data_IF_323803967737
#
_entry.id   IF_323803967737
#
_cell.length_a   1.000
_cell.length_b   1.000
_cell.length_c   1.000
_cell.angle_alpha   90.00
_cell.angle_beta   90.00
_cell.angle_gamma   90.00
#
_symmetry.space_group_name_H-M   'P 1'
#
loop_
_entity.id
_entity.type
_entity.pdbx_description
1 polymer ?
#
# COMPACT_ATOMS: atom_id res chain seq x y z
N UNK A 1 22.05 -23.92 -4.46
CA UNK A 1 20.78 -23.79 -4.48
C UNK A 1 20.39 -22.13 -5.34
N UNK A 2 20.01 -21.82 -6.49
CA UNK A 2 19.57 -21.04 -6.91
C UNK A 2 18.39 -20.46 -5.90
N UNK A 3 18.09 -19.74 -5.38
CA UNK A 3 16.89 -19.17 -4.84
C UNK A 3 15.83 -19.10 -6.11
N UNK A 4 14.82 -19.54 -5.41
CA UNK A 4 13.29 -19.79 -6.40
C UNK A 4 12.86 -18.34 -6.13
N UNK A 5 12.62 -18.16 -7.42
CA UNK A 5 12.46 -16.56 -7.63
C UNK A 5 10.86 -16.42 -8.50
N UNK A 6 9.65 -16.76 -8.24
CA UNK A 6 8.59 -16.49 -8.16
C UNK A 6 7.45 -15.43 -9.00
N UNK A 7 8.58 -14.54 -8.91
CA UNK A 7 8.06 -13.39 -9.31
C UNK A 7 8.90 -13.03 -11.35
N UNK A 8 10.11 -13.82 -11.27
CA UNK A 8 11.29 -13.79 -12.49
C UNK A 8 10.53 -13.12 -13.85
N UNK A 9 11.01 -11.71 -14.06
CA UNK A 9 10.79 -11.36 -15.28
C UNK A 9 9.24 -10.76 -15.37
N UNK A 10 9.06 -10.47 -13.95
CA UNK A 10 7.61 -10.03 -13.64
C UNK A 10 7.43 -8.59 -13.91
N UNK A 11 6.28 -7.53 -14.05
CA UNK A 11 6.50 -6.02 -14.00
C UNK A 11 5.73 -5.91 -12.39
N UNK A 12 5.76 -5.00 -11.88
CA UNK A 12 5.08 -4.93 -10.57
C UNK A 12 5.39 -2.32 -10.64
N UNK A 13 4.24 -2.24 -10.50
CA UNK A 13 4.14 -0.69 -9.94
C UNK A 13 4.05 -0.78 -8.57
N UNK A 14 4.56 0.25 -7.55
CA UNK A 14 4.16 0.14 -6.35
C UNK A 14 3.99 2.07 -6.31
N UNK A 15 2.91 2.67 -5.51
CA UNK A 15 2.71 3.68 -5.56
C UNK A 15 3.27 3.74 -4.03
N UNK A 16 3.96 4.86 -3.31
CA UNK A 16 4.70 4.79 -2.22
C UNK A 16 5.43 4.18 -2.20
N UNK A 17 5.74 3.78 -3.35
CA UNK A 17 7.27 2.61 -3.44
C UNK A 17 8.50 3.21 -2.55
N UNK A 18 8.73 4.08 -2.15
CA UNK A 18 10.31 4.91 -1.88
C UNK A 18 10.43 4.57 -0.33
N UNK A 19 9.36 4.59 0.77
CA UNK A 19 9.38 4.92 2.21
C UNK A 19 8.47 3.83 2.60
N UNK A 20 8.66 3.20 4.21
CA UNK A 20 7.73 3.10 4.96
C UNK A 20 7.31 1.16 3.99
N UNK A 21 6.40 0.79 4.57
CA UNK A 21 5.53 -0.42 3.87
C UNK A 21 6.13 -1.04 2.20
N UNK A 22 5.91 0.21 1.47
CA UNK A 22 5.76 0.43 0.13
C UNK A 22 7.46 0.02 0.02
N UNK A 23 8.37 0.84 0.32
CA UNK A 23 9.54 0.47 0.24
C UNK A 23 10.30 -0.73 0.84
N UNK A 24 9.55 -1.47 1.74
CA UNK A 24 10.00 -3.09 2.25
C UNK A 24 9.29 -4.56 1.15
N UNK A 25 7.65 -3.69 0.59
CA UNK A 25 7.02 -4.20 -0.55
C UNK A 25 8.20 -4.26 -1.61
N UNK A 26 8.39 -3.10 -1.91
CA UNK A 26 9.10 -3.06 -3.68
C UNK A 26 10.63 -3.86 -3.32
N UNK A 27 10.98 -4.02 -2.28
CA UNK A 27 12.69 -4.39 -2.11
C UNK A 27 12.40 -6.58 -2.02
N UNK A 28 10.96 -6.69 -1.55
CA UNK A 28 10.27 -8.03 -1.56
C UNK A 28 10.10 -8.23 -3.08
N UNK A 29 9.23 -7.70 -3.46
CA UNK A 29 9.23 -7.91 -5.01
C UNK A 29 10.71 -7.91 -6.39
N UNK A 30 11.58 -7.08 -6.07
CA UNK A 30 13.00 -6.84 -6.17
C UNK A 30 13.80 -8.40 -6.18
N UNK A 31 13.73 -8.77 -5.02
CA UNK A 31 14.22 -10.13 -4.19
C UNK A 31 13.45 -11.21 -4.79
N UNK A 32 12.10 -11.73 -5.07
CA UNK A 32 11.42 -12.32 -5.83
C UNK A 32 11.73 -12.42 -7.16
N UNK A 33 12.76 -11.43 -7.86
CA UNK A 33 12.67 -10.85 -9.59
C UNK A 33 12.12 -10.10 -10.36
N UNK A 34 11.02 -9.49 -9.89
CA UNK A 34 10.61 -8.44 -10.48
C UNK A 34 11.15 -7.08 -10.49
N UNK A 35 10.90 -6.54 -11.96
CA UNK A 35 11.08 -5.14 -12.22
C UNK A 35 9.86 -4.53 -11.32
N UNK A 36 10.82 -3.38 -11.15
CA UNK A 36 9.89 -2.32 -9.94
C UNK A 36 9.83 -0.89 -10.41
N UNK A 37 8.65 -0.35 -10.89
CA UNK A 37 8.22 1.14 -10.79
C UNK A 37 7.96 1.39 -9.47
N UNK A 38 8.79 2.70 -8.92
CA UNK A 38 8.94 3.18 -7.53
C UNK A 38 8.13 4.50 -7.94
N UNK A 39 6.75 4.44 -7.25
CA UNK A 39 6.25 5.81 -7.96
C UNK A 39 5.65 6.71 -6.57
N UNK A 40 5.98 7.43 -6.77
CA UNK A 40 5.85 8.93 -5.63
C UNK A 40 6.21 10.03 -5.61
N UNK A 41 5.94 11.08 -4.58
CA UNK A 41 6.01 12.87 -4.82
C UNK A 41 8.04 12.99 -4.78
N UNK A 42 8.42 12.60 -4.37
CA UNK A 42 10.05 12.18 -3.60
C UNK A 42 11.05 12.36 -4.25
N UNK A 43 11.08 12.70 -5.70
CA UNK A 43 12.03 11.64 -6.52
C UNK A 43 13.53 11.74 -5.95
N UNK A 44 14.13 12.39 -5.07
CA UNK A 44 15.59 12.18 -4.52
C UNK A 44 15.11 10.66 -3.66
N UNK A 45 13.96 10.28 -2.72
CA UNK A 45 13.45 8.92 -2.15
C UNK A 45 13.62 8.24 -3.10
N UNK A 46 13.38 8.59 -4.28
CA UNK A 46 12.80 7.38 -5.21
C UNK A 46 14.02 7.00 -5.80
N UNK A 47 14.95 7.93 -6.36
CA UNK A 47 16.28 7.53 -7.18
C UNK A 47 17.29 7.23 -6.23
N UNK A 48 17.26 7.27 -4.86
CA UNK A 48 18.32 6.59 -3.65
C UNK A 48 17.49 4.93 -3.71
N UNK A 49 16.32 4.90 -3.20
CA UNK A 49 15.85 3.44 -3.14
C UNK A 49 15.82 2.50 -4.53
N UNK A 50 15.82 3.03 -5.66
CA UNK A 50 15.87 2.38 -7.05
C UNK A 50 17.24 2.11 -6.94
N UNK A 51 18.65 3.11 -6.95
CA UNK A 51 19.84 2.81 -6.92
C UNK A 51 20.05 1.64 -5.56
N UNK A 52 19.48 1.70 -4.28
CA UNK A 52 19.79 0.19 -3.66
C UNK A 52 19.05 -0.76 -4.29
N UNK A 53 18.00 -1.01 -4.30
CA UNK A 53 17.58 -2.22 -4.98
C UNK A 53 18.30 -2.53 -6.75
N UNK A 54 18.54 -1.92 -7.21
CA UNK A 54 19.77 -2.26 -8.23
C UNK A 54 20.69 -2.92 -8.19
N UNK A 55 22.06 -2.03 -6.81
CA UNK A 55 22.79 -2.78 -6.50
C UNK A 55 22.70 -4.23 -5.80
N UNK A 56 21.45 -4.17 -5.03
CA UNK A 56 21.01 -5.42 -4.02
C UNK A 56 20.89 -7.02 -4.63
N UNK A 57 20.29 -6.21 -6.04
CA UNK A 57 19.43 -7.37 -6.39
C UNK A 57 19.98 -6.92 -8.21
N UNK A 58 21.05 -7.37 -8.78
CA UNK A 58 21.64 -7.58 -10.06
C UNK A 58 20.61 -8.26 -11.00
N UNK A 59 20.71 -7.79 -12.32
CA UNK A 59 19.96 -7.91 -13.00
C UNK A 59 18.02 -7.76 -12.84
N UNK A 60 17.56 -7.32 -12.19
CA UNK A 60 17.07 -6.46 -12.19
C UNK A 60 16.62 -4.86 -12.49
N UNK A 61 15.76 -4.25 -12.58
CA UNK A 61 15.48 -3.51 -12.99
C UNK A 61 14.57 -2.03 -12.19
N UNK A 62 14.74 -1.14 -11.74
CA UNK A 62 14.33 0.06 -11.54
C UNK A 62 13.86 0.95 -12.38
N UNK A 63 12.54 1.35 -12.00
CA UNK A 63 12.06 2.72 -12.81
C UNK A 63 11.49 3.64 -11.44
N UNK A 64 12.40 4.87 -10.94
CA UNK A 64 12.06 5.66 -9.87
C UNK A 64 10.98 6.67 -10.83
N UNK A 65 9.73 6.77 -10.51
CA UNK A 65 8.88 7.81 -11.13
C UNK A 65 8.37 8.89 -10.36
N UNK A 66 8.37 10.64 -10.44
CA UNK A 66 7.80 10.93 -9.69
C UNK A 66 6.20 11.54 -10.31
N UNK A 67 5.40 11.14 -9.49
CA UNK A 67 4.19 11.06 -9.79
C UNK A 67 2.99 11.27 -8.29
N UNK A 68 2.44 12.27 -8.64
CA UNK A 68 1.17 12.54 -7.40
C UNK A 68 -0.04 11.88 -8.06
N UNK A 69 -0.12 10.83 -7.31
CA UNK A 69 -1.09 10.07 -7.30
C UNK A 69 -2.58 10.65 -7.75
N UNK A 70 -2.24 11.75 -7.05
CA UNK A 70 -3.94 12.08 -7.42
C UNK A 70 -3.87 13.07 -8.74
N UNK A 71 -2.93 13.01 -9.44
CA UNK A 71 -3.42 13.44 -10.76
C UNK A 71 -3.27 12.61 -11.60
N UNK A 72 -4.44 12.69 -12.62
CA UNK A 72 -4.77 11.65 -13.54
C UNK A 72 -3.53 11.85 -14.57
N UNK A 73 -3.26 12.37 -14.66
CA UNK A 73 -2.06 12.35 -16.37
C UNK A 73 -0.47 12.22 -16.16
N UNK A 74 -0.52 12.48 -14.64
CA UNK A 74 0.94 12.03 -14.21
C UNK A 74 0.70 10.39 -13.70
N UNK A 75 -0.25 9.72 -13.27
CA UNK A 75 -0.62 8.77 -12.77
C UNK A 75 -0.43 7.96 -14.12
N UNK A 76 -1.08 8.39 -15.65
CA UNK A 76 -1.60 7.65 -16.68
C UNK A 76 0.29 8.14 -17.33
N UNK A 77 0.58 8.90 -17.34
CA UNK A 77 2.43 8.96 -17.85
C UNK A 77 3.58 7.76 -17.19
N UNK A 78 3.00 7.74 -15.68
CA UNK A 78 3.68 7.02 -14.77
C UNK A 78 3.42 5.16 -15.47
N UNK A 79 2.29 4.72 -16.04
CA UNK A 79 1.83 4.12 -16.35
C UNK A 79 1.99 3.44 -17.52
N UNK A 80 2.48 4.27 -18.55
CA UNK A 80 2.66 4.49 -19.93
C UNK A 80 4.37 3.87 -19.98
N UNK A 81 5.25 4.90 -19.25
CA UNK A 81 6.72 4.90 -19.00
C UNK A 81 6.44 3.48 -18.60
N UNK A 82 6.28 3.01 -17.46
CA UNK A 82 6.55 1.57 -16.77
C UNK A 82 6.19 0.80 -17.70
N UNK A 83 4.39 0.65 -18.77
CA UNK A 83 5.18 -0.80 -19.62
C UNK A 83 5.86 -0.39 -20.77
N UNK A 84 5.85 0.74 -21.36
CA UNK A 84 7.25 1.20 -22.82
C UNK A 84 8.52 0.66 -21.50
N UNK A 85 8.96 0.83 -20.85
CA UNK A 85 10.12 0.26 -20.21
C UNK A 85 10.27 -1.26 -19.91
N UNK A 86 9.28 -2.26 -19.85
CA UNK A 86 9.25 -3.02 -19.36
C UNK A 86 8.43 -4.00 -20.26
N UNK A 87 7.77 -3.41 -20.96
CA UNK A 87 7.34 -4.50 -21.56
C UNK A 87 5.95 -5.13 -21.32
N UNK A 88 5.24 -4.33 -20.35
CA UNK A 88 3.89 -4.73 -19.90
C UNK A 88 3.99 -4.66 -18.34
N UNK A 89 2.84 -4.42 -17.81
CA UNK A 89 2.25 -4.40 -16.22
C UNK A 89 1.75 -5.78 -16.26
N UNK A 90 2.54 -6.77 -14.72
CA UNK A 90 1.86 -7.72 -13.99
C UNK A 90 1.30 -7.64 -12.63
N UNK A 91 1.68 -6.43 -11.89
CA UNK A 91 1.18 -6.44 -10.41
C UNK A 91 1.42 -5.02 -10.44
N UNK A 92 0.00 -4.66 -9.60
CA UNK A 92 0.01 -3.08 -9.09
C UNK A 92 -0.21 -3.46 -7.61
N UNK A 93 0.69 -2.34 -6.67
CA UNK A 93 0.34 -2.62 -5.18
C UNK A 93 -0.07 -1.16 -4.91
N UNK A 94 -0.92 -0.81 -4.54
CA UNK A 94 -1.18 0.51 -3.53
C UNK A 94 -0.84 1.19 -2.07
N UNK A 95 -0.09 1.59 -2.21
CA UNK A 95 0.85 2.31 -0.91
C UNK A 95 0.62 3.67 -0.28
N UNK A 96 0.59 4.46 -1.47
CA UNK A 96 0.61 5.38 -1.20
C UNK A 96 -0.89 6.02 -0.86
N UNK A 97 -0.54 6.89 -0.06
CA UNK A 97 -1.73 7.35 1.20
C UNK A 97 -1.69 8.14 2.17
N UNK A 98 -2.17 9.04 2.58
CA UNK A 98 -2.24 9.99 4.04
C UNK A 98 -3.10 9.42 5.00
N UNK A 99 -2.91 9.95 6.09
CA UNK A 99 -3.68 9.92 7.95
C UNK A 99 -5.01 11.32 7.97
N UNK A 100 -4.60 12.19 7.47
CA UNK A 100 -5.00 13.41 7.97
C UNK A 100 -5.14 13.56 9.44
N UNK A 101 -5.85 15.02 9.51
CA UNK A 101 -6.08 15.21 11.10
C UNK A 101 -6.16 13.99 12.01
N UNK A 102 -5.50 14.29 12.78
CA UNK A 102 -5.78 12.43 14.40
C UNK A 102 -6.41 13.81 15.36
N UNK A 103 -7.04 12.19 16.08
CA UNK A 103 -7.58 13.08 17.29
C UNK A 103 -8.57 14.26 17.46
N UNK A 104 -9.43 14.35 15.79
CA UNK A 104 -10.30 15.09 15.54
C UNK A 104 -11.49 14.71 15.83
N UNK A 105 -12.68 15.30 16.86
CA UNK A 105 -13.96 14.90 16.63
C UNK A 105 -14.89 14.95 15.26
N UNK A 106 -15.75 14.85 14.47
CA UNK A 106 -16.37 14.84 13.54
C UNK A 106 -17.05 15.93 13.44
N UNK A 107 -17.73 16.91 14.24
CA UNK A 107 -18.19 18.01 14.49
C UNK A 107 -17.32 19.34 14.54
N UNK A 108 -15.88 18.92 14.07
CA UNK A 108 -14.45 19.64 14.54
C UNK A 108 -13.65 19.85 13.30
N UNK A 109 -14.48 18.07 12.61
CA UNK A 109 -13.14 17.73 10.88
C UNK A 109 -13.40 18.94 10.40
N UNK A 110 -11.84 19.94 9.64
CA UNK A 110 -12.15 20.92 8.72
C UNK A 110 -12.40 19.82 7.28
N UNK A 111 -13.54 20.20 6.66
CA UNK A 111 -14.13 19.78 5.62
C UNK A 111 -13.35 19.74 4.29
N UNK A 112 -12.17 20.29 4.15
CA UNK A 112 -11.52 20.10 3.05
C UNK A 112 -10.39 19.05 3.35
N UNK A 113 -9.71 19.06 4.61
CA UNK A 113 -8.91 17.77 5.46
C UNK A 113 -9.98 16.92 4.95
N UNK A 114 -11.20 16.88 5.18
CA UNK A 114 -11.86 15.81 4.70
C UNK A 114 -11.82 15.24 3.15
N UNK A 115 -12.10 16.22 2.56
CA UNK A 115 -11.82 16.50 1.01
C UNK A 115 -10.31 15.60 0.85
N UNK A 116 -9.56 16.42 1.04
CA UNK A 116 -7.76 15.88 0.97
C UNK A 116 -7.62 14.46 0.87
N UNK A 117 -8.13 14.11 2.12
CA UNK A 117 -8.19 13.01 2.19
C UNK A 117 -8.55 11.94 1.76
N UNK A 118 -9.90 11.47 1.60
CA UNK A 118 -10.72 11.09 0.42
C UNK A 118 -9.81 11.33 -1.07
N UNK A 119 -9.51 12.40 -1.70
CA UNK A 119 -8.41 12.05 -2.60
C UNK A 119 -7.80 11.64 -2.44
N UNK A 120 -6.46 11.75 -1.93
CA UNK A 120 -5.86 11.21 -1.77
C UNK A 120 -5.91 9.53 -1.45
N UNK A 121 -6.63 9.00 -0.54
CA UNK A 121 -6.41 7.78 -0.02
C UNK A 121 -7.37 6.78 -0.58
N UNK A 122 -8.58 7.47 -1.88
CA UNK A 122 -9.35 6.75 -2.67
C UNK A 122 -9.20 7.18 -3.95
N UNK A 123 -9.24 8.36 -4.51
CA UNK A 123 -9.11 8.44 -6.13
C UNK A 123 -7.38 8.57 -6.32
N UNK A 124 -6.57 8.35 -5.35
CA UNK A 124 -5.08 7.99 -5.15
C UNK A 124 -4.88 6.52 -5.56
N UNK A 125 -5.26 5.93 -5.19
CA UNK A 125 -5.67 4.32 -5.25
C UNK A 125 -6.80 4.18 -6.43
N UNK A 126 -7.76 4.78 -6.97
CA UNK A 126 -8.36 3.96 -8.12
C UNK A 126 -7.59 4.67 -9.25
N UNK A 127 -7.03 5.79 -9.53
CA UNK A 127 -6.22 6.03 -10.82
C UNK A 127 -5.19 5.24 -11.44
N UNK A 128 -4.45 4.85 -10.35
CA UNK A 128 -3.60 3.54 -10.52
C UNK A 128 -3.96 2.54 -11.44
N UNK A 129 -5.22 1.78 -10.65
CA UNK A 129 -6.19 0.43 -10.47
C UNK A 129 -6.69 0.85 -12.40
N UNK A 130 -7.01 2.02 -12.44
CA UNK A 130 -7.84 2.30 -13.86
C UNK A 130 -6.94 2.35 -15.06
N UNK A 131 -5.72 3.04 -14.48
CA UNK A 131 -4.82 2.84 -16.02
C UNK A 131 -3.85 1.20 -15.89
N UNK A 132 -3.69 0.81 -14.75
CA UNK A 132 -2.72 -0.56 -15.04
C UNK A 132 -3.60 -1.36 -15.59
N UNK A 133 -4.82 -1.80 -15.11
CA UNK A 133 -6.45 -2.88 -15.81
C UNK A 133 -5.98 -3.16 -17.20
N UNK A 134 -5.84 -2.19 -18.30
CA UNK A 134 -5.38 -2.80 -19.26
C UNK A 134 -4.77 -3.29 -19.79
N UNK A 135 -3.50 -3.15 -18.61
CA UNK A 135 -2.21 -3.75 -19.42
C UNK A 135 -2.54 -4.99 -18.93
N UNK A 136 -2.83 -5.54 -17.60
CA UNK A 136 -2.92 -6.71 -16.85
C UNK A 136 -4.18 -7.26 -18.00
N UNK A 137 -5.42 -6.78 -18.19
CA UNK A 137 -6.24 -7.83 -19.38
C UNK A 137 -5.48 -8.08 -20.41
N UNK A 138 -4.63 -7.37 -21.07
CA UNK A 138 -3.60 -7.49 -22.27
C UNK A 138 -2.55 -8.56 -21.96
N UNK A 139 -1.87 -8.52 -20.59
CA UNK A 139 -1.14 -9.68 -20.38
C UNK A 139 -1.88 -10.95 -19.96
N UNK A 140 -3.40 -11.44 -19.43
CA UNK A 140 -4.03 -12.45 -19.38
C UNK A 140 -3.99 -13.00 -18.23
N UNK A 141 -4.27 -11.60 -17.25
CA UNK A 141 -4.13 -11.77 -16.10
C UNK A 141 -2.83 -10.98 -15.02
N UNK A 142 -3.48 -10.90 -13.71
CA UNK A 142 -2.63 -10.32 -13.15
C UNK A 142 -3.13 -9.98 -11.34
N UNK A 143 -2.41 -9.32 -10.62
CA UNK A 143 -2.90 -9.03 -9.08
C UNK A 143 -2.25 -7.10 -8.83
N UNK A 144 -3.82 -7.15 -7.77
CA UNK A 144 -3.94 -5.77 -7.28
C UNK A 144 -3.68 -6.06 -6.02
N UNK A 145 -2.93 -5.30 -5.40
CA UNK A 145 -2.87 -5.36 -3.66
C UNK A 145 -3.06 -3.71 -3.47
N UNK A 146 -4.41 -3.38 -2.67
CA UNK A 146 -4.15 -2.18 -2.19
C UNK A 146 -3.90 -2.03 -0.37
N UNK A 147 -3.82 -1.00 0.20
CA UNK A 147 -3.52 -1.16 1.73
C UNK A 147 -4.73 0.00 2.15
N UNK A 148 -5.50 -0.98 2.78
CA UNK A 148 -6.83 -0.65 3.48
C UNK A 148 -6.48 0.03 4.76
N UNK A 149 -5.71 -1.02 5.57
CA UNK A 149 -5.36 -0.88 7.20
C UNK A 149 -6.89 -1.18 7.83
N UNK A 150 -6.74 -1.57 8.73
CA UNK A 150 -7.55 -1.94 10.02
C UNK A 150 -8.79 -0.96 10.50
N UNK A 151 -8.73 0.31 10.19
CA UNK A 151 -9.13 1.65 10.03
C UNK A 151 -10.13 1.47 8.51
N UNK A 152 -10.44 0.61 8.13
CA UNK A 152 -11.42 0.03 6.81
C UNK A 152 -12.06 -1.47 7.40
N UNK A 153 -11.82 -1.62 8.34
CA UNK A 153 -12.52 -3.32 9.40
C UNK A 153 -13.39 -2.40 10.36
N UNK A 154 -13.33 -1.38 11.21
CA UNK A 154 -14.29 -1.16 12.22
C UNK A 154 -13.80 0.69 12.33
N UNK A 155 -14.65 1.10 12.97
CA UNK A 155 -14.86 2.10 13.42
C UNK A 155 -13.51 2.64 14.24
N UNK A 156 -12.83 4.17 13.68
CA UNK A 156 -11.93 4.48 14.45
C UNK A 156 -11.84 5.92 15.09
N UNK A 157 -12.33 5.85 15.95
CA UNK A 157 -12.37 7.45 17.10
C UNK A 157 -11.80 8.33 16.58
N UNK A 158 -12.40 9.51 16.57
CA UNK A 158 -11.41 10.94 16.04
C UNK A 158 -10.90 11.25 14.87
N UNK A 159 -11.29 10.08 13.81
CA UNK A 159 -10.48 9.54 12.64
C UNK A 159 -11.70 9.71 11.34
N UNK A 160 -12.57 10.42 11.18
CA UNK A 160 -13.89 10.03 10.37
C UNK A 160 -13.45 10.10 8.93
N UNK A 161 -12.74 11.32 8.73
CA UNK A 161 -12.04 11.07 7.12
C UNK A 161 -11.08 10.11 6.91
N UNK A 162 -10.29 9.64 7.67
CA UNK A 162 -9.25 8.62 7.52
C UNK A 162 -9.92 7.15 7.40
N UNK A 163 -10.89 6.68 8.51
CA UNK A 163 -11.36 5.61 8.13
C UNK A 163 -12.89 6.04 7.07
N UNK A 164 -13.57 7.08 6.65
CA UNK A 164 -14.14 6.62 5.42
C UNK A 164 -13.04 6.25 4.14
N UNK A 165 -11.91 7.23 3.92
CA UNK A 165 -11.36 6.54 2.78
C UNK A 165 -10.92 5.29 3.40
N UNK A 166 -11.00 5.00 4.37
CA UNK A 166 -10.25 3.04 4.31
C UNK A 166 -11.38 2.30 3.64
N UNK A 167 -12.62 2.56 4.38
CA UNK A 167 -13.77 2.07 3.82
C UNK A 167 -13.92 2.04 2.57
N UNK A 168 -13.78 3.22 2.02
CA UNK A 168 -14.11 2.93 0.42
C UNK A 168 -13.22 2.88 -0.74
N UNK A 169 -11.56 2.37 -0.27
CA UNK A 169 -10.77 1.10 -0.68
C UNK A 169 -11.18 -0.35 -0.23
N UNK A 170 -11.89 -0.69 0.90
CA UNK A 170 -12.31 -2.08 0.97
C UNK A 170 -14.00 -2.08 -0.34
N UNK A 171 -14.57 -1.07 -0.42
CA UNK A 171 -15.52 -0.90 -1.54
C UNK A 171 -15.26 -1.53 -2.91
N UNK A 172 -13.83 -0.55 -3.14
CA UNK A 172 -12.93 -0.70 -4.79
C UNK A 172 -12.81 -1.70 -4.92
N UNK A 173 -11.84 -2.87 -3.71
CA UNK A 173 -11.49 -3.87 -3.72
C UNK A 173 -12.54 -4.82 -4.47
N UNK A 174 -13.33 -4.75 -3.43
CA UNK A 174 -14.42 -5.76 -3.88
C UNK A 174 -15.34 -5.84 -5.24
N UNK A 175 -15.39 -4.34 -5.84
CA UNK A 175 -16.12 -4.13 -7.06
C UNK A 175 -15.11 -4.49 -8.26
N UNK A 176 -13.88 -4.24 -8.44
CA UNK A 176 -12.16 -4.35 -9.22
C UNK A 176 -12.69 -6.03 -9.04
N UNK A 177 -12.86 -7.22 -7.81
CA UNK A 177 -12.59 -8.27 -8.06
C UNK A 177 -13.56 -9.14 -8.64
N UNK A 178 -14.73 -8.46 -8.66
CA UNK A 178 -15.93 -8.64 -9.75
C UNK A 178 -15.60 -8.60 -10.95
N UNK A 179 -15.31 -7.43 -11.27
CA UNK A 179 -15.42 -6.63 -12.65
C UNK A 179 -13.89 -7.83 -13.61
N UNK A 180 -12.57 -8.05 -12.36
CA UNK A 180 -11.41 -8.14 -13.11
C UNK A 180 -11.02 -9.70 -12.77
N UNK A 181 -11.83 -10.53 -12.03
CA UNK A 181 -12.02 -12.38 -12.44
C UNK A 181 -11.99 -13.05 -13.52
N UNK A 182 -13.06 -12.19 -14.21
CA UNK A 182 -13.21 -12.86 -15.67
C UNK A 182 -11.75 -12.99 -16.76
N UNK A 183 -10.99 -12.23 -16.25
CA UNK A 183 -9.79 -11.80 -16.75
C UNK A 183 -8.36 -12.18 -16.19
N UNK A 184 -8.76 -13.39 -14.90
CA UNK A 184 -7.57 -14.21 -14.03
C UNK A 184 -6.56 -13.02 -13.57
N UNK A 185 -7.31 -11.99 -13.02
CA UNK A 185 -6.93 -10.70 -12.16
C UNK A 185 -7.53 -11.27 -11.05
N UNK A 186 -6.56 -10.85 -9.61
CA UNK A 186 -7.25 -10.78 -8.70
C UNK A 186 -6.67 -9.23 -7.75
N UNK A 187 -7.92 -9.04 -6.91
CA UNK A 187 -7.76 -7.64 -6.06
C UNK A 187 -7.84 -8.06 -4.94
N UNK A 188 -7.09 -7.80 -3.89
CA UNK A 188 -7.14 -8.05 -2.31
C UNK A 188 -7.07 -6.68 -2.34
N UNK A 189 -7.04 -6.04 -0.78
CA UNK A 189 -6.70 -5.54 0.58
C UNK A 189 -5.76 -5.52 1.50
N UNK A 190 -4.49 -5.34 1.97
CA UNK A 190 -4.41 -5.83 3.32
C UNK A 190 -4.30 -4.73 4.31
N UNK A 191 -4.70 -5.30 5.35
CA UNK A 191 -5.17 -4.33 6.63
C UNK A 191 -4.08 -3.85 7.57
N UNK A 192 -2.91 -3.51 7.52
CA UNK A 192 -2.07 -3.32 8.60
C UNK A 192 -2.90 -2.29 9.65
N UNK A 193 -2.43 -3.06 10.87
CA UNK A 193 -2.74 -2.06 12.13
C UNK A 193 -1.33 -1.80 12.59
N UNK A 194 -1.44 -0.85 13.70
CA UNK A 194 -0.37 -0.18 14.44
C UNK A 194 1.50 -0.90 13.97
N UNK A 195 1.86 -0.16 12.86
CA UNK A 195 3.25 -0.82 12.17
C UNK A 195 4.06 -0.13 12.17
N UNK A 196 5.09 -0.70 13.01
CA UNK A 196 6.17 0.30 13.52
C UNK A 196 6.79 0.96 11.87
N UNK A 197 7.09 2.14 12.72
CA UNK A 197 8.22 3.00 11.32
C UNK A 197 7.72 4.59 11.92
N UNK A 198 8.50 5.30 10.92
CA UNK A 198 8.41 6.78 10.73
C UNK A 198 7.26 7.61 11.07
N UNK A 199 5.79 7.28 10.28
CA UNK A 199 4.87 7.46 10.14
C UNK A 199 3.73 7.23 11.53
N UNK A 200 4.38 5.76 12.18
CA UNK A 200 3.44 5.73 13.61
C UNK A 200 4.22 6.62 14.43
N UNK A 201 5.55 6.86 14.48
CA UNK A 201 6.19 7.55 15.37
C UNK A 201 5.96 9.05 15.53
N UNK A 202 5.25 9.59 14.32
CA UNK A 202 4.67 10.96 14.07
C UNK A 202 3.13 10.28 15.41
N UNK A 203 2.84 9.37 14.79
CA UNK A 203 1.28 9.49 15.13
C UNK A 203 1.07 9.41 16.99
N UNK A 204 2.08 8.52 17.40
CA UNK A 204 2.23 8.31 18.40
C UNK A 204 2.67 9.81 19.26
N UNK A 205 3.71 10.08 19.01
CA UNK A 205 3.75 11.34 19.51
C UNK A 205 2.89 13.15 19.23
N UNK A 206 2.12 12.67 18.56
CA UNK A 206 0.75 13.76 18.66
C UNK A 206 0.34 12.93 19.77
N UNK A 207 -0.33 11.97 19.84
CA UNK A 207 -1.14 11.20 20.95
C UNK A 207 -0.34 11.55 21.94
N UNK A 208 0.70 11.39 22.16
CA UNK A 208 1.36 11.33 23.72
C UNK A 208 1.12 13.43 24.12
N UNK A 209 1.67 14.15 23.22
CA UNK A 209 1.33 15.66 23.43
C UNK A 209 -0.09 15.78 23.78
N UNK A 210 -1.37 15.64 23.05
CA UNK A 210 -2.69 15.67 23.25
C UNK A 210 -2.85 15.14 25.09
N UNK A 211 -2.63 13.62 24.77
CA UNK A 211 -3.04 13.19 26.34
C UNK A 211 -2.15 13.37 27.17
N UNK A 212 -1.03 14.26 27.58
CA UNK A 212 0.19 14.50 28.37
C UNK A 212 0.77 13.01 28.98
N UNK A 213 0.77 12.30 28.03
CA UNK A 213 1.66 11.16 28.01
C UNK A 213 2.90 10.78 27.45
N UNK A 214 4.18 10.23 27.72
CA UNK A 214 4.91 9.71 27.13
C UNK A 214 5.05 8.87 25.87
N UNK A 215 5.69 9.03 24.91
CA UNK A 215 5.72 8.29 23.88
C UNK A 215 5.19 7.24 23.73
N UNK A 216 6.38 6.65 24.86
CA UNK A 216 6.87 5.05 25.34
C UNK A 216 5.42 4.25 26.08
N UNK A 217 4.80 5.17 26.91
CA UNK A 217 3.48 4.82 27.25
C UNK A 217 2.20 4.75 26.07
N UNK A 218 2.54 5.11 25.50
CA UNK A 218 1.79 5.50 24.34
C UNK A 218 1.60 4.39 23.78
N UNK A 219 2.73 3.72 23.42
CA UNK A 219 3.35 2.47 22.23
C UNK A 219 2.90 1.42 23.46
N UNK A 220 2.79 1.57 24.45
CA UNK A 220 2.50 0.32 25.43
C UNK A 220 1.13 0.29 25.24
N UNK A 221 0.30 1.13 25.19
CA UNK A 221 -1.23 1.46 25.26
C UNK A 221 -1.90 0.85 23.62
N UNK A 222 -0.92 1.08 22.66
CA UNK A 222 -1.19 0.38 21.45
C UNK A 222 -0.78 -0.97 21.87
N UNK A 223 0.19 -1.08 21.87
CA UNK A 223 0.35 -2.66 22.09
C UNK A 223 -0.27 -3.94 23.23
N UNK A 224 -1.08 -3.16 24.20
CA UNK A 224 -1.87 -3.34 24.99
C UNK A 224 -3.19 -3.84 24.28
N UNK A 225 -3.56 -3.24 23.33
CA UNK A 225 -4.64 -3.51 22.25
C UNK A 225 -4.48 -4.26 20.91
N UNK A 226 -3.70 -5.39 21.22
CA UNK A 226 -3.66 -5.95 20.23
C UNK A 226 -3.55 -7.86 21.16
N UNK A 227 -4.15 -8.81 20.57
CA UNK A 227 -4.16 -10.15 21.19
C UNK A 227 -2.33 -10.21 21.19
N UNK A 228 -1.69 -9.87 20.55
CA UNK A 228 -0.51 -10.91 20.31
C UNK A 228 0.65 -9.41 21.40
N UNK A 229 0.21 -8.42 21.85
CA UNK A 229 0.56 -7.68 22.99
C UNK A 229 1.78 -6.62 22.12
N UNK A 230 2.00 -6.35 20.77
CA UNK A 230 3.05 -5.96 20.01
C UNK A 230 2.75 -5.16 18.80
N UNK A 231 3.47 -4.47 18.68
CA UNK A 231 3.16 -3.95 16.77
C UNK A 231 3.63 -5.28 15.88
N UNK A 232 2.89 -4.58 14.64
CA UNK A 232 3.36 -5.24 13.42
C UNK A 232 4.56 -4.82 12.71
N UNK A 233 5.55 -5.26 12.07
CA UNK A 233 6.98 -4.81 11.12
C UNK A 233 6.22 -4.53 9.80
N UNK A 234 6.75 -3.38 9.29
CA UNK A 234 6.60 -3.39 7.85
C UNK A 234 6.64 -4.64 7.45
N UNK A 235 7.79 -5.45 7.23
CA UNK A 235 8.01 -6.86 6.57
C UNK A 235 6.91 -7.82 6.49
N UNK A 236 6.17 -7.78 8.07
CA UNK A 236 5.19 -8.44 7.97
C UNK A 236 3.61 -8.09 7.37
N UNK A 237 3.71 -7.35 7.03
CA UNK A 237 2.92 -6.62 5.64
C UNK A 237 3.17 -6.68 4.50
N UNK A 238 5.02 -7.01 4.17
CA UNK A 238 5.27 -7.20 3.09
C UNK A 238 5.19 -8.66 2.89
N UNK A 239 5.56 -9.48 3.85
CA UNK A 239 5.06 -11.28 3.75
C UNK A 239 3.75 -11.49 2.97
N UNK A 240 2.70 -10.53 4.08
CA UNK A 240 0.99 -10.60 3.14
C UNK A 240 1.34 -10.58 1.66
N UNK A 241 1.51 -9.45 1.39
CA UNK A 241 1.28 -9.02 0.31
C UNK A 241 1.97 -10.12 -0.68
N UNK A 242 3.14 -10.34 -0.88
CA UNK A 242 3.79 -11.46 -1.33
C UNK A 242 3.49 -12.76 -1.50
N UNK A 243 2.61 -13.01 -0.20
CA UNK A 243 1.74 -13.93 -0.05
C UNK A 243 0.43 -14.04 -1.20
N UNK A 244 -0.11 -12.83 -1.41
CA UNK A 244 -1.13 -12.54 -2.47
C UNK A 244 -0.79 -12.58 -3.80
N UNK A 245 0.72 -12.16 -4.13
CA UNK A 245 1.44 -12.69 -5.51
C UNK A 245 1.77 -14.52 -6.00
N UNK A 246 1.76 -15.04 -4.77
CA UNK A 246 2.09 -16.13 -4.71
C UNK A 246 1.08 -16.76 -5.52
N UNK A 247 1.61 -18.81 -6.16
CA UNK A 247 0.46 -19.53 -6.58
C UNK A 247 -0.90 -19.83 -5.78
N UNK A 248 -0.24 -19.88 -4.39
CA UNK A 248 -1.08 -20.81 -3.59
C UNK A 248 -2.58 -19.46 -3.36
N UNK A 249 -2.28 -18.09 -3.59
CA UNK A 249 -3.02 -17.46 -3.51
C UNK A 249 -4.37 -17.02 -4.78
N UNK A 250 -3.75 -18.08 -5.59
CA UNK A 250 -4.93 -17.42 -7.02
C UNK A 250 -5.78 -17.60 -6.87
N UNK A 251 -6.67 -18.03 -5.64
CA UNK A 251 -7.92 -18.23 -5.37
C UNK A 251 -8.57 -17.42 -4.39
N UNK A 252 -7.68 -16.13 -3.99
CA UNK A 252 -8.17 -15.23 -2.96
C UNK A 252 -8.34 -14.30 -4.03
N UNK A 253 -9.37 -13.29 -3.69
CA UNK A 253 -9.77 -12.16 -4.43
C UNK A 253 -11.39 -11.91 -3.72
N UNK A 254 -10.82 -10.83 -3.86
CA UNK A 254 -12.11 -9.45 -2.85
C UNK A 254 -11.95 -9.27 -1.73
N UNK A 255 -11.13 -9.87 -0.88
CA UNK A 255 -10.74 -10.24 0.35
C UNK A 255 -9.76 -8.97 1.25
N UNK A 256 -10.19 -8.79 2.54
CA UNK A 256 -9.40 -8.38 3.85
C UNK A 256 -8.70 -9.18 3.97
N UNK A 257 -7.10 -8.79 4.03
CA UNK A 257 -6.19 -9.74 4.66
C UNK A 257 -5.49 -8.73 6.13
N UNK A 258 -6.34 -9.17 7.31
CA UNK A 258 -5.65 -8.46 8.44
C UNK A 258 -4.55 -8.69 8.55
N UNK A 259 -3.47 -7.97 8.97
CA UNK A 259 -2.04 -7.86 9.71
C UNK A 259 -1.51 -6.99 10.79
N UNK A 260 -2.16 -7.28 11.85
CA UNK A 260 -2.66 -6.51 12.92
C UNK A 260 -2.48 -7.22 14.58
N UNK A 261 -1.81 -8.17 14.14
CA UNK A 261 -1.41 -8.85 15.19
C UNK A 261 -2.56 -8.76 16.68
N UNK A 262 -4.01 -9.35 15.79
CA UNK A 262 -5.21 -9.86 16.60
C UNK A 262 -5.99 -8.26 17.30
N UNK A 263 -5.82 -7.24 16.77
CA UNK A 263 -6.53 -5.98 17.25
C UNK A 263 -7.75 -6.14 16.99
N UNK A 264 -7.99 -6.71 15.72
CA UNK A 264 -9.45 -6.68 15.52
C UNK A 264 -10.51 -7.75 16.00
N UNK A 265 -10.33 -8.42 16.70
CA UNK A 265 -10.86 -9.88 17.22
C UNK A 265 -11.51 -9.93 18.68
#
# INVERSE_FOLDING_TARGET
MTKDRPLEGKVAIVTGGAKGIGAVISEYLADDGAHVTLAGRNEDALRLKAAALDEKFPGRKTLPYRCDVTDERQVQQMVDAAAGRFAGIDILVNTAGGTGPIETPAHEYPVDEFRQILELNVIGTFLPCKYVIPHLISRGGGRIVNLAGTSGLRGYRNRSGYSSSKWAIRGLTRTLALELGPYGITVNDVCPNVTNGARMDRIVAEKARLAGKTPDEVYADFAAQTALGRFVEESDVADAVRFLFSPAARNITGHDVPVDAGWDV
#
